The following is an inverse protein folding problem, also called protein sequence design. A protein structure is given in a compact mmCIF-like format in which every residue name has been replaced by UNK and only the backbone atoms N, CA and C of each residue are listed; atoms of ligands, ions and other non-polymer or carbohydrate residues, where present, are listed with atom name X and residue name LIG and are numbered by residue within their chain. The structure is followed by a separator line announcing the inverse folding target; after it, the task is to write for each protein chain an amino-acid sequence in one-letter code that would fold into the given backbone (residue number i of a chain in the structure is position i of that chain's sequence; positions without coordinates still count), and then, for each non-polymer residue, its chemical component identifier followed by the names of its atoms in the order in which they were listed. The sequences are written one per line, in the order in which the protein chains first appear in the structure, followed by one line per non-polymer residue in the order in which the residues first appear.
data_IF_225346720494
#
_entry.id   IF_225346720494
#
_cell.length_a   1.000
_cell.length_b   1.000
_cell.length_c   1.000
_cell.angle_alpha   90.00
_cell.angle_beta   90.00
_cell.angle_gamma   90.00
#
_symmetry.space_group_name_H-M   'P 1'
#
loop_
_entity.id
_entity.type
_entity.pdbx_description
1 polymer ?
#
# COMPACT_ATOMS: atom_id res chain seq x y z
N UNK A 1 -8.23 -2.59 16.29
CA UNK A 1 -7.67 -1.88 15.09
C UNK A 1 -6.79 -2.79 14.86
N UNK A 2 -6.93 -3.17 13.57
CA UNK A 2 -6.21 -4.20 12.45
C UNK A 2 -4.75 -3.08 11.99
N UNK A 3 -3.68 -3.92 12.41
CA UNK A 3 -2.50 -3.07 12.31
C UNK A 3 -2.37 -2.93 10.73
N UNK A 4 -1.81 -1.64 10.01
CA UNK A 4 -2.02 -1.52 8.96
C UNK A 4 -0.73 -1.71 8.05
N UNK A 5 -0.99 -2.83 7.12
CA UNK A 5 0.08 -3.26 6.04
C UNK A 5 1.13 -2.55 6.04
N UNK A 6 2.27 -3.06 5.77
CA UNK A 6 2.95 -2.18 5.46
C UNK A 6 3.98 -0.68 6.38
N UNK A 7 3.94 -0.96 7.65
CA UNK A 7 3.99 -0.01 8.46
C UNK A 7 3.41 1.19 8.54
N UNK A 8 2.22 1.09 7.32
CA UNK A 8 0.85 2.41 7.51
C UNK A 8 1.79 3.00 6.48
N UNK A 9 2.68 2.73 5.85
CA UNK A 9 3.11 3.44 4.71
C UNK A 9 2.10 3.19 3.32
N UNK A 10 2.79 4.23 2.34
CA UNK A 10 1.27 3.68 1.00
C UNK A 10 1.92 2.72 0.53
N UNK A 11 0.81 1.88 0.14
CA UNK A 11 0.93 0.25 -0.64
C UNK A 11 1.23 0.19 -1.95
N UNK A 12 0.48 1.54 -2.60
CA UNK A 12 0.53 1.86 -3.95
C UNK A 12 2.03 2.50 -4.29
N UNK A 13 2.76 3.32 -3.38
CA UNK A 13 4.24 3.97 -3.56
C UNK A 13 5.49 2.80 -3.47
N UNK A 14 4.51 1.84 -2.63
CA UNK A 14 5.77 0.91 -2.48
C UNK A 14 5.61 -0.46 -3.82
N UNK A 15 4.17 -0.20 -4.39
CA UNK A 15 4.22 -1.16 -5.48
C UNK A 15 4.49 -0.43 -6.94
N UNK A 16 5.55 0.97 -6.89
CA UNK A 16 6.50 1.71 -7.58
C UNK A 16 7.70 2.09 -7.19
N UNK A 17 8.22 1.85 -6.00
CA UNK A 17 9.50 2.18 -5.64
C UNK A 17 9.94 1.66 -4.29
N UNK A 18 10.96 1.82 -3.38
CA UNK A 18 11.62 0.98 -2.42
C UNK A 18 10.99 1.64 -1.02
N UNK A 19 10.86 1.12 -0.49
CA UNK A 19 10.26 1.39 0.82
C UNK A 19 10.15 2.52 1.50
N UNK A 20 11.73 2.67 1.69
CA UNK A 20 12.69 4.08 2.16
C UNK A 20 11.69 5.20 1.60
N UNK A 21 11.61 5.28 0.06
CA UNK A 21 10.73 6.57 -0.28
C UNK A 21 9.03 6.20 -0.30
N UNK A 22 8.57 5.32 0.22
CA UNK A 22 7.28 5.16 0.16
C UNK A 22 7.07 5.90 1.51
N UNK A 23 5.77 7.49 0.80
CA UNK A 23 5.45 8.32 2.05
C UNK A 23 4.40 7.68 3.14
N UNK A 24 3.83 8.05 3.86
CA UNK A 24 3.18 7.69 4.96
C UNK A 24 1.35 7.27 4.30
N UNK A 25 1.09 6.62 4.55
CA UNK A 25 -0.40 6.66 4.06
C UNK A 25 -1.46 7.06 5.15
N UNK A 26 -2.49 7.63 4.28
CA UNK A 26 -3.16 7.86 5.32
C UNK A 26 -4.42 7.26 5.37
N UNK A 27 -5.19 6.84 7.24
CA UNK A 27 -6.37 5.70 7.28
C UNK A 27 -7.48 6.48 6.81
N UNK A 28 -8.01 7.45 6.14
CA UNK A 28 -8.83 8.08 5.60
C UNK A 28 -9.05 7.13 3.92
N UNK A 29 -7.52 6.98 3.39
CA UNK A 29 -7.57 6.31 2.13
C UNK A 29 -7.32 5.01 2.66
N UNK A 30 -7.67 3.97 3.48
CA UNK A 30 -7.64 2.73 4.06
C UNK A 30 -8.59 2.24 2.71
N UNK A 31 -7.86 0.83 2.79
CA UNK A 31 -8.14 -0.26 2.09
C UNK A 31 -8.26 -1.80 2.24
N UNK A 32 -9.34 -2.25 2.86
CA UNK A 32 -8.85 -3.49 2.94
C UNK A 32 -9.47 -4.67 2.37
N UNK A 33 -8.01 -5.75 1.80
CA UNK A 33 -8.13 -6.37 0.79
C UNK A 33 -7.55 -7.88 1.71
N UNK A 34 -8.43 -9.07 1.40
CA UNK A 34 -7.76 -10.53 1.96
C UNK A 34 -7.96 -10.14 3.76
N UNK A 35 -8.78 -9.55 4.21
CA UNK A 35 -8.12 -9.56 5.77
C UNK A 35 -7.23 -8.21 6.17
N UNK A 36 -6.30 -7.89 5.26
CA UNK A 36 -5.43 -6.83 5.46
C UNK A 36 -5.35 -5.30 5.15
N UNK A 37 -5.02 -4.67 6.20
CA UNK A 37 -5.92 -2.83 5.85
C UNK A 37 -4.78 -2.90 4.73
N UNK A 38 -4.45 -1.97 4.36
CA UNK A 38 -3.65 -1.31 3.40
C UNK A 38 -4.02 0.66 3.35
N UNK A 39 -2.74 1.24 3.32
CA UNK A 39 -3.16 2.52 3.64
C UNK A 39 -2.60 3.29 2.20
N UNK A 40 -2.94 4.44 1.91
CA UNK A 40 -3.06 5.04 0.66
C UNK A 40 -2.94 6.87 0.56
N UNK A 41 -1.72 7.35 0.27
CA UNK A 41 -1.39 8.60 0.14
C UNK A 41 -2.72 9.63 -0.01
N UNK A 42 -3.39 8.90 -1.30
CA UNK A 42 -4.73 9.94 -1.96
C UNK A 42 -5.50 8.68 -2.24
N UNK A 43 -6.60 9.12 -2.59
CA UNK A 43 -8.02 8.47 -3.51
C UNK A 43 -7.41 7.73 -4.73
N UNK A 44 -6.44 8.23 -5.18
CA UNK A 44 -6.12 8.29 -6.86
C UNK A 44 -5.23 6.96 -6.73
N UNK A 45 -4.37 7.34 -5.67
CA UNK A 45 -3.04 5.77 -5.14
C UNK A 45 -4.14 4.35 -5.54
N UNK A 46 -5.22 4.68 -4.29
CA UNK A 46 -6.18 3.64 -4.47
C UNK A 46 -6.64 2.82 -4.90
N UNK A 47 -7.24 3.69 -6.47
CA UNK A 47 -7.90 3.48 -6.91
C UNK A 47 -7.15 2.71 -8.17
N UNK A 48 -5.66 3.48 -8.36
CA UNK A 48 -4.66 3.11 -9.43
C UNK A 48 -4.37 1.07 -8.96
N UNK A 49 -4.32 1.19 -7.25
CA UNK A 49 -3.77 -0.10 -6.80
C UNK A 49 -4.93 -1.25 -6.72
N UNK A 50 -6.06 -0.70 -6.67
CA UNK A 50 -7.18 -1.49 -6.66
C UNK A 50 -7.12 -2.09 -8.87
N UNK A 51 -6.89 -1.42 -9.53
CA UNK A 51 -7.27 -1.63 -10.95
C UNK A 51 -6.00 -2.08 -11.45
N UNK A 52 -4.34 -1.89 -11.05
CA UNK A 52 -3.42 -2.93 -11.33
C UNK A 52 -3.15 -3.96 -10.98
N UNK A 53 -3.81 -5.63 -11.55
CA UNK A 53 -2.99 -6.37 -11.09
C UNK A 53 -1.59 -6.42 -11.20
N UNK A 54 -1.67 -7.01 -9.83
CA UNK A 54 0.12 -7.64 -9.54
C UNK A 54 0.84 -6.15 -8.67
N UNK A 55 -0.51 -5.25 -8.33
CA UNK A 55 0.16 -4.45 -7.54
C UNK A 55 0.71 -4.89 -6.19
N UNK A 56 -0.72 -5.23 -5.87
CA UNK A 56 0.01 -6.28 -3.77
C UNK A 56 1.01 -6.50 -4.12
N UNK A 57 1.31 -7.73 -5.45
CA UNK A 57 2.61 -8.48 -5.15
C UNK A 57 3.52 -7.79 -5.47
N UNK A 58 3.82 -6.90 -6.10
CA UNK A 58 5.17 -5.44 -6.72
C UNK A 58 5.51 -5.40 -5.44
N UNK A 59 4.15 -4.86 -3.85
CA UNK A 59 4.10 -4.17 -3.13
C UNK A 59 4.81 -5.02 -1.44
N UNK A 60 4.18 -5.73 -1.96
CA UNK A 60 4.76 -7.30 -0.82
C UNK A 60 5.97 -7.78 -0.77
N UNK A 61 6.02 -8.27 -2.48
CA UNK A 61 7.75 -8.35 -2.46
C UNK A 61 8.68 -7.39 -2.44
N UNK A 62 8.57 -5.71 -2.48
CA UNK A 62 9.19 -4.82 -2.02
C UNK A 62 9.36 -4.48 -0.64
N UNK A 63 8.41 -4.80 -0.04
CA UNK A 63 8.87 -4.65 1.22
C UNK A 63 9.34 -5.60 2.13
N UNK A 64 8.78 -7.31 1.49
CA UNK A 64 9.91 -8.24 2.13
C UNK A 64 11.03 -8.07 1.85
N UNK A 65 11.98 -7.66 0.55
CA UNK A 65 12.71 -7.10 0.15
C UNK A 65 13.76 -5.95 1.10
N UNK A 66 12.77 -5.13 2.26
CA UNK A 66 13.40 -3.80 3.19
C UNK A 66 14.66 -4.17 3.73
#
# INVERSE_FOLDING_TARGET
MAEPEFDGKCAFALSLGPASKAPAGKPQHSLEIDGKTYYFFGAVPKLLFRLIPGSRERADRRWAAR
#
